data_IF_871423294644
#
_entry.id   IF_871423294644
#
_cell.length_a   1.000
_cell.length_b   1.000
_cell.length_c   1.000
_cell.angle_alpha   90.00
_cell.angle_beta   90.00
_cell.angle_gamma   90.00
#
_symmetry.space_group_name_H-M   'P 1'
#
loop_
_entity.id
_entity.type
_entity.pdbx_description
1 polymer ?
#
# COMPACT_ATOMS: atom_id res chain seq x y z
N UNK A 1 4.40 -3.69 32.48
CA UNK A 1 3.63 -2.90 31.53
C UNK A 1 4.37 -3.68 29.98
N UNK A 2 3.55 -5.03 29.62
CA UNK A 2 3.52 -5.93 28.74
C UNK A 2 3.53 -4.98 27.23
N UNK A 3 4.33 -4.94 26.86
CA UNK A 3 4.48 -4.52 24.98
C UNK A 3 3.52 -5.47 24.61
N UNK A 4 2.19 -5.40 24.22
CA UNK A 4 1.85 -5.78 22.97
C UNK A 4 2.31 -5.76 21.34
N UNK A 5 3.04 -6.62 20.83
CA UNK A 5 3.76 -6.77 20.06
C UNK A 5 2.53 -7.25 19.25
N UNK A 6 2.92 -6.05 18.13
CA UNK A 6 0.83 -5.31 17.19
C UNK A 6 1.09 -6.86 16.05
N UNK A 7 0.21 -7.25 16.01
CA UNK A 7 0.20 -8.03 15.06
C UNK A 7 0.01 -7.16 13.41
N UNK A 8 1.41 -7.47 12.31
CA UNK A 8 1.29 -6.78 11.23
C UNK A 8 0.29 -7.41 10.78
N UNK A 9 -0.47 -6.09 10.49
CA UNK A 9 -2.06 -6.55 9.46
C UNK A 9 -1.75 -7.17 8.29
N UNK A 10 -2.34 -7.52 7.40
CA UNK A 10 -2.11 -8.50 6.13
C UNK A 10 -1.84 -6.98 5.19
N UNK A 11 -0.58 -7.49 4.23
CA UNK A 11 0.22 -6.52 3.07
C UNK A 11 -0.90 -6.16 2.08
N UNK A 12 -1.78 -5.01 1.81
CA UNK A 12 -2.49 -4.50 0.70
C UNK A 12 -1.37 -4.91 -0.38
N UNK A 13 -2.53 -6.09 -1.55
CA UNK A 13 -1.86 -5.95 -2.70
C UNK A 13 -1.78 -5.32 -3.64
N UNK A 14 -1.11 -4.83 -5.16
CA UNK A 14 -1.46 -3.99 -5.80
C UNK A 14 -2.63 -3.59 -6.29
N UNK A 15 -3.03 -4.15 -6.64
CA UNK A 15 -4.67 -3.67 -7.13
C UNK A 15 -5.65 -3.21 -6.31
N UNK A 16 -5.13 -3.81 -4.84
CA UNK A 16 -5.83 -3.06 -3.69
C UNK A 16 -5.20 -1.56 -3.49
N UNK A 17 -4.35 -1.21 -3.34
CA UNK A 17 -3.69 -0.18 -3.96
C UNK A 17 -4.37 0.46 -5.04
N UNK A 18 -3.96 0.28 -5.87
CA UNK A 18 -5.10 1.05 -6.71
C UNK A 18 -6.18 1.42 -6.83
N UNK A 19 -7.13 0.70 -6.26
CA UNK A 19 -8.66 1.08 -5.91
C UNK A 19 -8.73 1.98 -4.92
N UNK A 20 -7.96 2.10 -3.78
CA UNK A 20 -7.42 3.19 -2.93
C UNK A 20 -6.91 4.29 -3.30
N UNK A 21 -6.09 4.39 -4.47
CA UNK A 21 -5.59 5.61 -5.41
C UNK A 21 -6.91 6.04 -6.22
N UNK A 22 -7.59 5.12 -6.92
CA UNK A 22 -8.58 5.30 -7.84
C UNK A 22 -9.91 5.75 -6.86
N UNK A 23 -9.75 5.88 -5.65
CA UNK A 23 -11.11 5.89 -4.66
C UNK A 23 -10.33 7.76 -4.08
N UNK A 24 -9.37 7.71 -4.24
CA UNK A 24 -8.57 9.03 -3.61
C UNK A 24 -9.10 9.95 -4.91
N UNK A 25 -8.44 9.43 -5.76
CA UNK A 25 -8.98 10.47 -7.07
C UNK A 25 -10.27 11.38 -6.96
N UNK A 26 -10.63 10.16 -7.22
CA UNK A 26 -12.48 10.88 -6.70
C UNK A 26 -12.65 11.32 -6.00
N UNK A 27 -12.23 11.12 -4.73
CA UNK A 27 -12.28 12.59 -3.60
C UNK A 27 -11.74 13.87 -3.91
N UNK A 28 -10.75 13.62 -4.97
CA UNK A 28 -10.18 14.72 -4.80
C UNK A 28 -10.41 15.51 -5.85
N UNK A 29 -10.76 15.03 -7.02
CA UNK A 29 -11.79 15.54 -7.90
C UNK A 29 -12.97 16.23 -7.24
N UNK A 30 -13.34 15.42 -6.64
CA UNK A 30 -14.61 16.16 -6.15
C UNK A 30 -14.74 17.30 -5.11
N UNK A 31 -13.38 17.54 -4.06
CA UNK A 31 -12.99 18.40 -3.71
C UNK A 31 -12.57 19.26 -4.35
N UNK A 32 -11.84 19.40 -5.42
CA UNK A 32 -11.85 20.81 -6.61
C UNK A 32 -12.76 21.04 -6.84
N UNK A 33 -13.97 20.67 -7.34
CA UNK A 33 -15.40 20.90 -7.82
C UNK A 33 -16.40 21.47 -7.21
N UNK A 34 -16.58 21.21 -5.86
CA UNK A 34 -16.56 22.05 -4.41
C UNK A 34 -15.79 23.53 -4.83
N UNK A 35 -14.87 24.00 -5.01
CA UNK A 35 -14.03 25.08 -5.13
C UNK A 35 -14.62 26.05 -6.29
N UNK A 36 -15.35 25.31 -7.12
CA UNK A 36 -16.18 25.83 -8.06
C UNK A 36 -17.47 26.61 -8.10
N UNK A 37 -18.44 25.53 -6.89
CA UNK A 37 -20.16 25.64 -6.13
C UNK A 37 -20.69 24.93 -5.68
N UNK A 38 -20.56 24.88 -4.53
CA UNK A 38 -21.32 24.40 -3.55
C UNK A 38 -21.43 22.71 -3.27
N UNK A 39 -20.84 22.67 -2.03
CA UNK A 39 -20.70 20.77 -1.70
C UNK A 39 -21.93 19.99 -1.34
N UNK A 40 -22.15 19.17 -2.31
CA UNK A 40 -23.14 18.06 -1.86
C UNK A 40 -22.66 17.52 -0.46
N UNK A 41 -21.18 17.32 -0.58
CA UNK A 41 -20.58 16.84 0.68
C UNK A 41 -19.32 17.56 1.23
N UNK A 42 -19.19 18.09 2.72
CA UNK A 42 -18.25 18.45 3.07
C UNK A 42 -16.95 17.46 3.38
N UNK A 43 -16.29 17.94 2.50
CA UNK A 43 -14.86 16.79 2.65
C UNK A 43 -13.24 18.02 3.43
N UNK A 44 -14.07 18.13 5.10
CA UNK A 44 -12.96 18.31 5.58
C UNK A 44 -11.32 17.51 5.67
N UNK A 45 -11.83 16.15 5.04
CA UNK A 45 -10.30 15.54 4.99
C UNK A 45 -10.25 14.22 3.50
N UNK A 46 -9.81 14.45 2.65
CA UNK A 46 -10.10 13.63 1.54
C UNK A 46 -9.45 12.13 1.87
N UNK A 47 -8.30 12.47 2.82
CA UNK A 47 -7.19 11.08 3.50
C UNK A 47 -8.75 10.45 4.14
N UNK A 48 -9.23 11.00 5.50
CA UNK A 48 -9.72 10.65 6.40
C UNK A 48 -11.45 9.74 5.78
N UNK A 49 -12.23 10.16 4.22
CA UNK A 49 -12.95 9.71 3.11
C UNK A 49 -12.35 8.63 2.48
N UNK A 50 -11.11 8.74 1.83
CA UNK A 50 -10.89 7.48 1.39
C UNK A 50 -10.44 6.53 2.32
N UNK A 51 -9.59 6.61 3.90
CA UNK A 51 -9.52 5.65 4.91
C UNK A 51 -10.65 5.17 5.18
N UNK A 52 -12.27 5.70 5.39
CA UNK A 52 -13.35 5.31 5.53
C UNK A 52 -14.33 4.18 4.67
N UNK A 53 -13.91 4.72 2.79
CA UNK A 53 -14.44 4.22 2.12
C UNK A 53 -13.71 2.78 1.41
N UNK A 54 -12.62 2.91 1.93
CA UNK A 54 -11.71 1.58 1.71
C UNK A 54 -11.42 0.97 3.05
N UNK A 55 -11.86 1.03 4.08
CA UNK A 55 -11.93 0.35 5.21
C UNK A 55 -10.31 0.21 5.39
N UNK A 56 -9.68 1.14 5.24
CA UNK A 56 -8.11 1.22 5.38
C UNK A 56 -7.69 2.30 6.48
N UNK A 57 -6.77 2.35 7.41
CA UNK A 57 -6.33 3.31 8.19
C UNK A 57 -5.83 4.19 7.43
N UNK A 58 -6.30 5.63 7.83
CA UNK A 58 -5.43 6.71 7.15
C UNK A 58 -4.05 6.92 6.78
N UNK A 59 -3.56 6.41 7.91
CA UNK A 59 -1.55 6.73 7.94
C UNK A 59 -1.35 5.52 6.86
N UNK A 60 -2.05 4.17 6.38
CA UNK A 60 -1.80 3.19 5.46
C UNK A 60 -2.24 3.74 4.03
N UNK A 61 -3.06 4.62 3.81
CA UNK A 61 -3.62 5.73 3.11
C UNK A 61 -2.04 6.61 2.54
N UNK A 62 -2.00 7.58 3.15
CA UNK A 62 -0.67 8.11 3.36
C UNK A 62 0.46 7.25 2.82
N UNK A 63 0.65 6.07 2.97
CA UNK A 63 2.03 5.62 2.75
C UNK A 63 1.68 5.12 1.41
N UNK A 64 0.79 4.57 0.86
CA UNK A 64 0.40 4.66 -0.36
C UNK A 64 0.40 5.48 -1.44
N UNK A 65 -0.40 6.48 -1.01
CA UNK A 65 0.18 7.62 -1.69
C UNK A 65 1.35 8.45 -1.38
N UNK A 66 2.15 8.34 -0.89
CA UNK A 66 3.80 8.34 -1.21
C UNK A 66 4.12 7.78 -1.65
N UNK A 67 4.45 6.29 -1.56
CA UNK A 67 4.32 5.26 -2.74
C UNK A 67 4.23 5.67 -3.81
N UNK A 68 2.84 6.27 -4.70
CA UNK A 68 2.43 6.65 -5.84
C UNK A 68 3.48 7.56 -5.90
N UNK A 69 3.69 8.45 -5.65
CA UNK A 69 4.20 9.62 -5.90
C UNK A 69 5.67 9.23 -6.20
N UNK A 70 6.46 8.25 -5.67
CA UNK A 70 7.82 7.76 -5.64
C UNK A 70 7.69 6.64 -6.86
N UNK A 71 6.62 6.09 -7.35
CA UNK A 71 6.72 5.25 -8.55
C UNK A 71 6.38 6.33 -9.77
N UNK A 72 5.64 7.03 -9.40
CA UNK A 72 5.24 8.21 -10.64
C UNK A 72 6.83 8.94 -11.24
N UNK A 73 7.43 9.17 -10.26
CA UNK A 73 8.89 10.00 -10.09
C UNK A 73 9.91 8.94 -10.82
N UNK A 74 9.37 7.97 -10.63
CA UNK A 74 10.80 6.74 -11.65
C UNK A 74 10.50 6.27 -12.18
N UNK A 75 9.11 6.46 -12.68
CA UNK A 75 8.55 5.56 -14.12
C UNK A 75 8.47 3.97 -13.57
N UNK A 76 8.14 3.60 -12.36
CA UNK A 76 8.27 2.31 -11.90
C UNK A 76 6.62 1.80 -11.87
N UNK A 77 6.28 0.97 -11.75
CA UNK A 77 4.82 0.06 -10.80
C UNK A 77 5.05 0.17 -9.96
N UNK A 78 3.99 0.21 -8.84
CA UNK A 78 3.73 0.17 -7.73
C UNK A 78 3.64 -1.37 -7.35
N UNK A 79 4.54 -1.81 -6.43
CA UNK A 79 4.52 -3.35 -6.07
C UNK A 79 3.94 -3.06 -4.88
N UNK A 80 3.45 -4.64 -4.51
CA UNK A 80 2.90 -5.13 -3.00
C UNK A 80 4.48 -5.25 -2.52
N UNK A 81 4.59 -4.64 -0.92
CA UNK A 81 5.75 -5.24 -0.21
C UNK A 81 6.09 -6.34 0.24
N UNK A 82 7.16 -6.77 -0.74
CA UNK A 82 7.27 -8.38 -0.79
C UNK A 82 8.11 -8.25 0.70
N UNK A 83 7.81 -10.38 0.49
CA UNK A 83 8.35 -10.78 1.74
C UNK A 83 9.91 -11.15 1.37
N UNK A 84 11.46 -10.30 2.47
CA UNK A 84 12.35 -10.90 2.23
C UNK A 84 12.52 -12.29 2.69
N UNK A 85 12.91 -12.51 1.18
CA UNK A 85 13.21 -14.22 1.98
C UNK A 85 15.00 -13.96 1.61
N UNK A 86 15.47 -14.66 3.11
CA UNK A 86 16.89 -14.56 3.36
C UNK A 86 17.60 -15.17 1.98
N UNK A 87 18.47 -14.74 1.87
CA UNK A 87 19.38 -15.12 0.76
C UNK A 87 19.54 -16.95 1.23
N UNK A 88 19.02 -17.69 0.29
CA UNK A 88 19.67 -19.02 0.66
C UNK A 88 20.38 -19.24 -0.42
N UNK A 89 21.99 -19.09 -0.05
CA UNK A 89 22.95 -19.57 -0.70
C UNK A 89 22.59 -21.00 -0.97
N UNK A 90 22.15 -21.76 -2.24
CA UNK A 90 21.96 -23.68 -1.76
C UNK A 90 23.67 -24.03 -1.67
N UNK A 91 23.41 -24.38 -0.19
CA UNK A 91 23.94 -25.80 -0.12
C UNK A 91 23.65 -26.96 -0.78
N UNK A 92 24.72 -26.55 -1.74
CA UNK A 92 25.05 -28.57 -2.57
C UNK A 92 25.17 -29.19 -1.25
N UNK A 93 24.92 -30.15 -1.24
CA UNK A 93 25.04 -31.32 -0.36
C UNK A 93 25.82 -32.61 -1.29
N UNK A 94 27.09 -32.45 -1.56
CA UNK A 94 27.83 -33.34 -2.42
C UNK A 94 27.47 -34.59 -2.07
N UNK A 95 26.98 -35.36 -3.17
CA UNK A 95 26.55 -36.69 -2.78
C UNK A 95 27.65 -37.49 -2.55
N UNK A 96 28.18 -38.45 -2.12
CA UNK A 96 29.26 -39.12 -1.42
C UNK A 96 28.94 -39.63 -2.54
N UNK A 97 30.08 -40.17 -3.43
CA UNK A 97 30.10 -41.33 -4.34
C UNK A 97 30.08 -42.50 -3.83
N UNK A 98 29.21 -43.29 -3.67
CA UNK A 98 29.54 -44.54 -2.97
C UNK A 98 30.04 -45.63 -4.14
N UNK A 99 31.20 -45.42 -4.30
CA UNK A 99 32.20 -46.40 -4.92
C UNK A 99 31.94 -47.99 -4.49
N UNK A 100 31.62 -48.74 -5.91
CA UNK A 100 31.21 -50.00 -5.55
C UNK A 100 32.44 -51.38 -5.48
#
# INVERSE_FOLDING_TARGET
MVGSVGTRGKAIKSDGMEIIIKVHTFFTEEYEALKCGKPTISVSSVIERTAAATSVSSHSVSRILKKQKEALASDSVLRTPGKKHPNRTPKKTIIDSFSA
#
